data_IF_924285110017
#
_entry.id   IF_924285110017
#
_cell.length_a   1.000
_cell.length_b   1.000
_cell.length_c   1.000
_cell.angle_alpha   90.00
_cell.angle_beta   90.00
_cell.angle_gamma   90.00
#
_symmetry.space_group_name_H-M   'P 1'
#
loop_
_entity.id
_entity.type
_entity.pdbx_description
1 polymer ?
#
# COMPACT_ATOMS: atom_id res chain seq x y z
N UNK A 1 3.34 0.94 35.02
CA UNK A 1 4.77 1.50 33.60
C UNK A 1 4.22 2.66 33.26
N UNK A 2 5.16 3.85 33.83
CA UNK A 2 4.83 4.97 33.44
C UNK A 2 5.68 5.24 31.88
N UNK A 3 5.22 5.12 30.95
CA UNK A 3 5.09 5.27 29.93
C UNK A 3 4.77 6.66 29.03
N UNK A 4 6.14 7.75 29.23
CA UNK A 4 6.17 8.89 28.46
C UNK A 4 5.91 9.23 27.09
N UNK A 5 4.91 9.32 26.37
CA UNK A 5 4.81 9.22 24.80
C UNK A 5 4.37 10.26 24.19
N UNK A 6 4.63 11.63 23.58
CA UNK A 6 3.60 12.90 23.54
C UNK A 6 2.63 12.59 23.16
N UNK A 7 2.24 11.56 22.05
CA UNK A 7 0.92 11.27 21.45
C UNK A 7 0.06 10.54 22.78
N UNK A 8 0.79 10.35 23.83
CA UNK A 8 -0.29 9.24 24.72
C UNK A 8 -0.76 10.53 25.91
N UNK A 9 0.03 11.42 26.12
CA UNK A 9 -0.35 13.04 27.12
C UNK A 9 -0.89 13.78 26.13
N UNK A 10 -0.60 13.94 25.34
CA UNK A 10 -1.19 14.89 24.31
C UNK A 10 -2.98 15.07 23.89
N UNK A 11 -3.96 16.09 24.47
CA UNK A 11 -5.24 15.52 24.55
C UNK A 11 -5.86 16.13 23.33
N UNK A 12 -4.49 16.63 22.20
CA UNK A 12 -5.63 17.12 21.11
C UNK A 12 -4.91 15.75 19.95
N UNK A 13 -4.41 14.83 20.69
CA UNK A 13 -4.68 13.69 19.83
C UNK A 13 -5.79 12.65 20.25
N UNK A 14 -6.32 12.07 19.17
CA UNK A 14 -7.98 11.40 19.18
C UNK A 14 -7.28 9.98 20.44
N UNK A 15 -8.40 10.19 20.90
CA UNK A 15 -8.16 8.91 21.74
C UNK A 15 -7.80 7.72 20.97
N UNK A 16 -8.50 7.62 20.19
CA UNK A 16 -8.86 6.31 19.20
C UNK A 16 -7.35 6.08 18.63
N UNK A 17 -6.39 7.48 18.29
CA UNK A 17 -5.01 6.96 17.88
C UNK A 17 -3.84 6.50 19.09
N UNK A 18 -4.32 7.13 20.22
CA UNK A 18 -3.71 7.14 21.72
C UNK A 18 -3.71 5.46 22.22
N UNK A 19 -4.71 5.12 22.22
CA UNK A 19 -5.06 3.26 21.96
C UNK A 19 -4.45 2.92 20.82
N UNK A 20 -3.90 3.42 20.00
CA UNK A 20 -3.28 2.23 18.61
C UNK A 20 -1.72 2.59 19.04
N UNK A 21 -1.22 3.92 19.65
CA UNK A 21 0.29 3.96 20.04
C UNK A 21 0.28 3.40 21.39
N UNK A 22 -0.61 2.85 22.36
CA UNK A 22 -0.66 2.59 23.46
C UNK A 22 -0.13 1.00 23.39
N UNK A 23 -0.97 0.16 22.16
CA UNK A 23 -1.19 -1.13 21.75
C UNK A 23 0.71 -1.32 20.92
N UNK A 24 0.81 -0.40 20.26
CA UNK A 24 2.41 -0.50 19.67
C UNK A 24 4.05 -0.36 20.21
N UNK A 25 3.02 0.69 21.88
CA UNK A 25 4.68 0.69 22.49
C UNK A 25 4.39 -0.59 23.46
N UNK A 26 3.31 -1.25 24.15
CA UNK A 26 3.12 -2.73 24.77
C UNK A 26 3.11 -3.82 23.94
N UNK A 27 2.88 -3.61 22.46
CA UNK A 27 3.14 -5.17 22.59
C UNK A 27 1.32 -5.73 22.28
N UNK A 28 0.81 -6.03 23.64
CA UNK A 28 -0.38 -6.64 23.76
C UNK A 28 -0.64 -5.93 25.02
N UNK A 29 -1.98 -5.87 25.35
CA UNK A 29 -2.69 -5.02 26.46
C UNK A 29 -4.16 -5.58 26.56
N UNK A 30 -4.34 -5.65 27.94
CA UNK A 30 -6.13 -5.66 28.11
C UNK A 30 -6.81 -4.03 27.97
N UNK A 31 -7.96 -3.67 28.05
CA UNK A 31 -8.81 -2.69 28.17
C UNK A 31 -8.49 -2.04 29.53
N UNK A 32 -8.07 -2.47 30.76
CA UNK A 32 -7.63 -2.44 32.02
C UNK A 32 -6.61 -1.83 31.62
N UNK A 33 -5.62 -2.05 31.17
CA UNK A 33 -4.02 -1.38 31.01
C UNK A 33 -3.79 -0.43 30.18
N UNK A 34 -4.32 -0.62 29.08
CA UNK A 34 -4.71 0.86 28.06
C UNK A 34 -5.66 1.74 28.90
N UNK A 35 -6.81 1.72 29.87
CA UNK A 35 -7.64 2.44 30.72
C UNK A 35 -6.54 3.68 31.65
N UNK A 36 -5.75 2.39 32.27
CA UNK A 36 -4.97 3.15 33.05
C UNK A 36 -3.46 3.74 32.96
N UNK A 37 -3.24 3.49 31.02
CA UNK A 37 -2.08 4.23 30.97
C UNK A 37 -2.66 5.22 30.00
N UNK A 38 -3.73 5.69 29.48
CA UNK A 38 -4.71 6.70 29.07
C UNK A 38 -5.22 7.52 29.92
N UNK A 39 -5.30 7.27 30.91
CA UNK A 39 -6.52 8.03 32.42
C UNK A 39 -8.16 8.11 31.69
N UNK A 40 -8.38 7.02 31.09
CA UNK A 40 -9.60 7.05 30.83
C UNK A 40 -10.33 5.77 31.33
N UNK A 41 -11.71 5.85 30.99
CA UNK A 41 -12.58 4.75 31.76
C UNK A 41 -12.29 3.73 31.06
N UNK A 42 -12.58 2.32 31.51
CA UNK A 42 -11.99 0.92 30.62
C UNK A 42 -13.63 0.68 29.46
N UNK A 43 -14.90 1.60 30.14
CA UNK A 43 -15.99 1.84 28.95
C UNK A 43 -15.14 2.48 27.68
N UNK A 44 -14.97 3.19 27.88
CA UNK A 44 -14.52 4.37 26.76
C UNK A 44 -13.65 3.29 25.64
N UNK A 45 -12.30 3.02 26.99
CA UNK A 45 -11.05 2.21 25.76
C UNK A 45 -12.06 0.99 25.10
N UNK A 46 -13.03 -0.01 25.98
CA UNK A 46 -13.64 -0.74 24.57
C UNK A 46 -14.21 -0.49 23.81
N UNK A 47 -15.24 0.95 23.90
CA UNK A 47 -15.93 0.98 22.59
C UNK A 47 -14.57 1.83 21.69
N UNK A 48 -13.86 1.90 21.94
CA UNK A 48 -12.57 2.01 20.75
C UNK A 48 -11.95 0.72 20.12
N UNK A 49 -11.85 -0.03 20.68
CA UNK A 49 -10.95 -1.38 20.95
C UNK A 49 -12.38 -2.05 19.72
N UNK A 50 -13.35 -1.78 20.13
CA UNK A 50 -14.60 -2.89 19.24
C UNK A 50 -14.66 -1.85 17.55
N UNK A 51 -14.20 -0.69 18.12
CA UNK A 51 -14.70 0.01 16.48
C UNK A 51 -13.11 0.38 15.97
N UNK A 52 -12.05 -0.70 16.47
CA UNK A 52 -10.72 -0.57 15.51
C UNK A 52 -10.72 -2.39 15.64
N UNK A 53 -11.43 -3.21 16.18
CA UNK A 53 -11.35 -4.85 15.45
C UNK A 53 -12.39 -4.56 14.59
N UNK A 54 -13.63 -3.98 14.54
CA UNK A 54 -14.32 -3.83 13.40
C UNK A 54 -13.45 -3.09 12.24
N UNK A 55 -12.67 -2.63 11.82
CA UNK A 55 -11.81 -2.14 10.89
C UNK A 55 -10.74 -3.17 10.90
N UNK A 56 -10.60 -3.85 11.38
CA UNK A 56 -9.30 -5.00 11.53
C UNK A 56 -7.80 -4.55 11.46
N UNK A 57 -7.83 -3.51 12.42
CA UNK A 57 -6.55 -2.83 12.87
C UNK A 57 -6.57 -3.14 14.44
N UNK A 58 -7.41 -4.11 14.94
CA UNK A 58 -6.96 -4.46 16.29
C UNK A 58 -7.56 -5.51 16.44
N UNK A 59 -6.83 -6.84 17.00
CA UNK A 59 -7.26 -8.36 17.38
C UNK A 59 -6.91 -8.81 18.63
N UNK A 60 -7.80 -9.64 19.29
CA UNK A 60 -7.94 -10.22 20.93
C UNK A 60 -7.17 -11.67 20.64
N UNK A 61 -6.51 -12.20 21.85
CA UNK A 61 -6.15 -13.11 22.62
C UNK A 61 -7.71 -13.49 24.03
N UNK A 62 -8.30 -14.51 24.11
CA UNK A 62 -8.51 -14.69 25.27
C UNK A 62 -7.67 -15.45 26.04
N UNK A 63 -7.07 -15.40 27.00
CA UNK A 63 -6.40 -15.83 28.31
C UNK A 63 -6.98 -15.80 29.41
N UNK A 64 -7.08 -17.01 29.97
CA UNK A 64 -7.12 -17.44 31.42
C UNK A 64 -5.57 -16.91 32.60
N UNK A 65 -6.08 -16.44 33.31
CA UNK A 65 -5.43 -16.25 34.12
C UNK A 65 -6.14 -16.25 35.75
N UNK A 66 -5.51 -17.62 36.41
CA UNK A 66 -6.15 -17.76 37.75
C UNK A 66 -7.71 -18.18 37.54
N UNK A 67 -8.51 -18.39 38.50
CA UNK A 67 -9.53 -18.66 38.54
C UNK A 67 -10.66 -17.21 38.57
N UNK A 68 -11.22 -17.14 37.17
CA UNK A 68 -11.54 -15.73 36.86
C UNK A 68 -12.27 -16.21 35.36
N UNK A 69 -12.86 -15.13 35.25
CA UNK A 69 -13.11 -14.93 33.19
C UNK A 69 -12.16 -14.49 32.50
N UNK A 70 -12.34 -15.39 31.59
CA UNK A 70 -11.03 -15.12 30.13
C UNK A 70 -11.35 -13.31 30.13
N UNK A 71 -9.95 -12.78 30.18
CA UNK A 71 -9.49 -11.32 29.34
C UNK A 71 -9.05 -11.64 28.29
N UNK A 72 -9.42 -10.15 27.47
CA UNK A 72 -9.04 -10.02 26.47
C UNK A 72 -7.75 -9.23 26.45
N UNK A 73 -7.00 -10.03 25.66
CA UNK A 73 -5.53 -9.55 25.53
C UNK A 73 -5.62 -8.65 24.02
N UNK A 74 -5.34 -7.79 23.56
CA UNK A 74 -5.60 -6.81 22.53
C UNK A 74 -4.12 -6.92 22.05
N UNK A 75 -4.01 -6.54 20.43
CA UNK A 75 -2.71 -6.76 20.06
C UNK A 75 -2.64 -5.84 18.87
N UNK A 76 -1.95 -5.30 17.85
CA UNK A 76 -2.03 -4.51 16.52
C UNK A 76 -2.25 -5.83 15.33
N UNK A 77 -3.18 -5.93 14.85
CA UNK A 77 -2.65 -6.51 13.44
C UNK A 77 -1.79 -6.28 12.51
N UNK A 78 -1.27 -6.24 11.38
CA UNK A 78 -0.54 -6.12 10.40
C UNK A 78 -1.09 -4.99 9.70
N UNK A 79 -2.47 -4.77 9.51
CA UNK A 79 -2.90 -3.68 9.08
C UNK A 79 -2.49 -2.62 9.63
N UNK A 80 -2.67 -2.43 11.27
CA UNK A 80 -2.54 -1.64 12.36
C UNK A 80 -1.13 -1.37 12.14
N UNK A 81 -0.09 -2.06 12.15
CA UNK A 81 1.33 -1.94 12.55
C UNK A 81 1.84 -0.94 10.98
N UNK A 82 0.95 -1.17 9.53
CA UNK A 82 1.64 -0.62 8.30
C UNK A 82 1.20 0.90 8.80
N UNK A 83 0.38 1.78 9.62
CA UNK A 83 -0.10 2.87 9.89
C UNK A 83 1.08 4.01 10.45
N UNK A 84 1.84 2.79 11.36
CA UNK A 84 2.57 3.36 11.72
C UNK A 84 4.95 3.37 10.56
N UNK A 85 4.78 2.67 9.64
CA UNK A 85 5.34 2.75 8.83
C UNK A 85 5.37 3.76 7.86
N UNK A 86 4.89 4.87 8.15
CA UNK A 86 4.93 6.21 6.94
C UNK A 86 5.95 7.26 6.58
N UNK A 87 7.50 6.20 7.15
CA UNK A 87 8.48 6.85 6.38
C UNK A 87 9.53 6.07 5.57
N UNK A 88 8.81 5.51 5.04
CA UNK A 88 9.46 4.19 3.96
C UNK A 88 9.81 5.03 2.90
N UNK A 89 8.48 5.89 2.52
CA UNK A 89 8.84 6.66 1.04
C UNK A 89 9.61 7.99 1.54
N UNK A 90 9.66 8.40 2.78
CA UNK A 90 10.74 9.61 2.62
C UNK A 90 12.09 9.38 2.91
N UNK A 91 12.23 7.65 3.41
CA UNK A 91 13.85 6.73 3.76
C UNK A 91 14.14 6.66 1.72
N UNK A 92 12.63 6.16 1.26
CA UNK A 92 13.18 5.89 -0.70
C UNK A 92 13.68 6.64 -1.10
N UNK A 93 13.05 8.25 -0.97
CA UNK A 93 13.57 9.05 -1.48
C UNK A 93 14.66 9.84 -1.29
N UNK A 94 14.97 9.60 -0.54
CA UNK A 94 16.32 10.57 0.37
C UNK A 94 17.48 9.92 -0.35
N UNK A 95 17.26 8.28 -0.57
CA UNK A 95 18.14 7.15 -1.30
C UNK A 95 18.54 7.57 -2.59
N UNK A 96 17.45 7.64 -2.90
CA UNK A 96 16.93 8.01 -4.44
C UNK A 96 17.79 9.36 -5.14
N UNK A 97 17.65 10.33 -3.98
CA UNK A 97 18.43 11.73 -4.23
C UNK A 97 20.06 11.26 -4.27
N UNK A 98 20.46 10.53 -2.73
CA UNK A 98 21.37 10.09 -2.82
C UNK A 98 22.28 9.44 -4.06
N UNK A 99 21.48 8.37 -4.82
CA UNK A 99 21.91 8.28 -5.86
C UNK A 99 22.01 9.05 -7.29
N UNK A 100 21.16 10.08 -7.11
CA UNK A 100 20.81 10.99 -8.14
C UNK A 100 22.19 12.13 -8.22
N UNK A 101 22.60 12.61 -6.77
CA UNK A 101 23.46 13.53 -6.76
C UNK A 101 25.08 12.66 -6.70
N UNK A 102 25.43 11.34 -6.35
CA UNK A 102 26.30 10.53 -6.79
C UNK A 102 26.61 10.06 -7.81
N UNK A 103 25.62 9.67 -8.88
CA UNK A 103 25.60 9.32 -9.92
C UNK A 103 24.99 9.26 -11.62
N UNK A 104 24.67 10.80 -10.91
CA UNK A 104 23.92 11.80 -12.04
C UNK A 104 22.61 10.64 -12.45
N UNK A 105 21.42 11.34 -13.15
CA UNK A 105 20.18 11.19 -13.81
C UNK A 105 20.13 10.03 -14.59
N UNK A 106 20.52 9.25 -14.86
CA UNK A 106 20.84 8.46 -15.85
C UNK A 106 20.93 6.62 -15.16
N UNK A 107 21.61 7.21 -13.75
CA UNK A 107 21.61 5.94 -13.35
C UNK A 107 20.31 5.44 -12.24
N UNK A 108 19.42 7.03 -12.07
CA UNK A 108 17.56 7.30 -11.68
C UNK A 108 16.84 6.70 -13.05
N UNK A 109 17.50 6.72 -14.40
CA UNK A 109 16.85 6.05 -15.13
C UNK A 109 16.97 4.35 -15.32
N UNK A 110 18.25 3.81 -15.21
CA UNK A 110 18.66 2.56 -15.33
C UNK A 110 18.29 2.28 -14.12
N UNK A 111 18.09 2.52 -12.45
CA UNK A 111 17.35 1.83 -11.84
C UNK A 111 16.12 1.55 -11.99
N UNK A 112 15.18 2.25 -12.59
CA UNK A 112 13.84 2.31 -12.84
C UNK A 112 13.84 1.30 -13.58
N UNK A 113 14.24 1.38 -14.74
CA UNK A 113 14.39 0.34 -15.87
C UNK A 113 14.36 -1.15 -15.75
N UNK A 114 15.74 -0.97 -14.91
CA UNK A 114 15.97 -2.51 -14.17
C UNK A 114 14.66 -3.51 -13.46
N UNK A 115 14.24 -1.93 -12.71
CA UNK A 115 13.34 -2.57 -12.00
C UNK A 115 12.20 -3.26 -12.68
N UNK A 116 11.29 -2.29 -13.90
CA UNK A 116 10.26 -2.57 -14.88
C UNK A 116 10.62 -3.98 -15.81
N UNK A 117 12.33 -4.36 -15.34
CA UNK A 117 12.68 -5.38 -16.32
C UNK A 117 12.21 -6.37 -15.80
N UNK A 118 13.33 -6.51 -14.56
CA UNK A 118 13.09 -7.46 -13.46
C UNK A 118 11.51 -8.15 -12.99
N UNK A 119 10.69 -7.34 -12.71
CA UNK A 119 9.22 -7.23 -12.66
C UNK A 119 8.38 -7.82 -13.59
N UNK A 120 8.82 -7.66 -14.66
CA UNK A 120 8.27 -7.80 -15.85
C UNK A 120 8.71 -9.65 -16.04
N UNK A 121 10.08 -10.01 -16.11
CA UNK A 121 10.85 -11.01 -15.96
C UNK A 121 10.20 -12.54 -14.63
N UNK A 122 9.73 -11.71 -13.75
CA UNK A 122 9.77 -12.15 -12.45
C UNK A 122 7.76 -12.57 -12.91
N UNK A 123 7.52 -11.81 -13.70
CA UNK A 123 5.70 -11.61 -13.73
C UNK A 123 5.27 -12.54 -15.10
N UNK A 124 5.95 -12.73 -15.80
CA UNK A 124 5.88 -12.60 -17.44
C UNK A 124 5.24 -14.53 -16.97
N UNK A 125 5.75 -15.51 -16.66
CA UNK A 125 4.79 -17.13 -16.25
C UNK A 125 3.08 -16.64 -16.17
N UNK A 126 2.80 -16.02 -15.48
CA UNK A 126 1.61 -15.37 -15.18
C UNK A 126 0.71 -15.21 -16.47
N UNK A 127 1.14 -14.70 -17.46
CA UNK A 127 0.87 -14.24 -18.49
C UNK A 127 0.74 -14.90 -20.17
N UNK A 128 2.11 -16.22 -19.49
CA UNK A 128 2.02 -17.12 -20.94
C UNK A 128 0.70 -17.73 -21.28
N UNK A 129 0.84 -17.84 -22.58
CA UNK A 129 -0.14 -18.28 -23.47
C UNK A 129 -2.08 -18.13 -22.94
N UNK A 130 -2.29 -16.93 -22.74
CA UNK A 130 -3.20 -16.26 -22.14
C UNK A 130 -3.47 -15.52 -23.48
N UNK A 131 -5.00 -15.42 -23.89
CA UNK A 131 -5.62 -14.04 -24.66
C UNK A 131 -5.76 -13.02 -24.09
N UNK A 132 -5.23 -11.98 -24.67
CA UNK A 132 -5.30 -10.57 -24.38
C UNK A 132 -6.05 -9.67 -22.99
N UNK A 133 -7.27 -10.25 -23.17
CA UNK A 133 -8.66 -10.03 -22.27
C UNK A 133 -8.10 -10.94 -20.47
N UNK A 134 -7.55 -12.05 -20.66
CA UNK A 134 -7.09 -12.52 -19.83
C UNK A 134 -6.27 -12.05 -19.16
N UNK A 135 -4.73 -11.97 -20.03
CA UNK A 135 -3.71 -10.98 -19.09
C UNK A 135 -3.83 -9.77 -18.82
N UNK A 136 -5.03 -8.94 -19.13
CA UNK A 136 -5.47 -7.23 -18.72
C UNK A 136 -6.39 -7.63 -17.54
N UNK A 137 -6.59 -8.60 -17.13
CA UNK A 137 -7.45 -9.02 -16.11
C UNK A 137 -6.88 -9.51 -15.29
N UNK A 138 -5.36 -10.18 -15.41
CA UNK A 138 -4.57 -10.74 -14.48
C UNK A 138 -3.31 -9.84 -14.11
N UNK A 139 -3.49 -8.87 -14.95
CA UNK A 139 -2.41 -8.04 -14.67
C UNK A 139 -3.08 -7.17 -13.14
N UNK A 140 -4.32 -6.65 -13.59
CA UNK A 140 -5.45 -5.71 -12.51
C UNK A 140 -5.30 -6.84 -11.19
N UNK A 141 -5.42 -7.96 -11.19
CA UNK A 141 -4.77 -8.35 -10.12
C UNK A 141 -3.89 -8.58 -9.07
N UNK A 142 -2.70 -8.67 -10.41
CA UNK A 142 -1.07 -7.97 -9.48
C UNK A 142 -1.18 -6.54 -8.86
N UNK A 143 -1.75 -5.73 -10.15
CA UNK A 143 -1.49 -4.60 -9.43
C UNK A 143 -2.11 -4.09 -8.07
N UNK A 144 -3.62 -5.02 -8.01
CA UNK A 144 -4.23 -5.01 -6.63
C UNK A 144 -3.37 -5.61 -5.29
N UNK A 145 -2.83 -7.13 -5.71
CA UNK A 145 -1.66 -6.75 -4.41
C UNK A 145 -0.79 -5.96 -4.18
N UNK A 146 -0.57 -5.68 -5.05
CA UNK A 146 0.89 -4.47 -5.09
C UNK A 146 0.22 -3.45 -4.58
N UNK A 147 -0.88 -2.55 -4.25
CA UNK A 147 -2.13 -1.58 -3.91
C UNK A 147 -2.04 -0.65 -4.88
N UNK A 148 -2.55 -1.11 -5.94
CA UNK A 148 -2.62 0.19 -6.95
C UNK A 148 -4.18 0.58 -7.24
N UNK A 149 -4.80 -0.25 -6.66
CA UNK A 149 -6.57 -0.37 -6.50
C UNK A 149 -6.99 0.02 -8.20
N UNK A 150 -6.63 -1.65 -8.87
CA UNK A 150 -6.61 -1.41 -10.32
C UNK A 150 -8.16 -1.94 -10.79
N UNK A 151 -9.18 -1.75 -11.71
CA UNK A 151 -9.78 -2.10 -12.28
C UNK A 151 -9.71 -2.06 -13.64
N UNK A 152 -10.18 -3.38 -14.81
CA UNK A 152 -10.26 -3.29 -15.74
C UNK A 152 -11.72 -3.77 -16.61
N UNK A 153 -11.93 -2.75 -17.80
CA UNK A 153 -13.21 -2.99 -18.89
C UNK A 153 -12.78 -3.09 -19.78
N UNK A 154 -13.71 -3.70 -21.06
CA UNK A 154 -13.44 -3.72 -22.31
C UNK A 154 -14.58 -3.43 -22.88
N UNK A 155 -14.27 -2.28 -23.91
CA UNK A 155 -14.84 -1.30 -25.01
C UNK A 155 -14.86 -1.20 -26.29
N UNK A 156 -15.50 -1.38 -27.23
CA UNK A 156 -14.79 -0.69 -28.74
C UNK A 156 -13.93 -1.74 -29.30
N UNK A 157 -13.49 -3.09 -28.41
CA UNK A 157 -12.94 -4.10 -28.94
C UNK A 157 -11.42 -3.67 -28.17
N UNK A 158 -11.47 -2.43 -27.82
CA UNK A 158 -9.88 -1.96 -26.92
C UNK A 158 -10.16 -2.25 -25.34
N UNK A 159 -9.07 -2.40 -24.53
CA UNK A 159 -9.26 -2.80 -22.88
C UNK A 159 -8.79 -1.16 -22.33
N UNK A 160 -9.29 -1.18 -21.25
CA UNK A 160 -9.25 -0.15 -20.44
C UNK A 160 -8.50 -0.48 -19.15
N UNK A 161 -7.67 0.31 -18.80
CA UNK A 161 -6.75 -0.53 -17.72
C UNK A 161 -6.83 1.19 -16.42
N UNK A 162 -7.09 1.14 -15.62
CA UNK A 162 -7.36 2.08 -14.56
C UNK A 162 -6.90 2.25 -13.44
N UNK A 163 -5.63 2.81 -12.44
CA UNK A 163 -5.27 2.34 -11.70
C UNK A 163 -5.95 4.35 -10.93
N UNK A 164 -6.84 4.06 -9.55
CA UNK A 164 -7.15 4.61 -8.57
C UNK A 164 -6.27 5.39 -7.18
N UNK A 165 -5.22 4.44 -7.70
CA UNK A 165 -4.26 4.99 -5.80
C UNK A 165 -2.84 4.10 -6.41
N UNK A 166 -1.45 5.13 -6.52
CA UNK A 166 -0.57 4.93 -7.24
C UNK A 166 0.18 4.54 -5.93
N UNK A 167 0.27 2.68 -5.42
CA UNK A 167 1.40 2.57 -4.26
C UNK A 167 3.07 3.10 -4.05
N UNK A 168 3.12 3.85 -5.14
CA UNK A 168 4.77 4.43 -5.11
C UNK A 168 3.81 5.68 -5.49
N UNK A 169 3.55 6.65 -5.28
CA UNK A 169 2.91 7.65 -5.71
C UNK A 169 3.92 9.15 -4.89
N UNK A 170 4.61 8.78 -4.06
CA UNK A 170 5.45 10.07 -3.53
C UNK A 170 6.66 10.04 -3.95
N UNK A 171 7.28 8.39 -3.99
CA UNK A 171 8.63 8.13 -5.26
C UNK A 171 8.06 9.02 -6.43
N UNK A 172 6.93 8.30 -7.24
CA UNK A 172 6.59 9.18 -8.72
C UNK A 172 6.40 10.68 -8.97
N UNK A 173 5.99 11.28 -7.85
CA UNK A 173 6.11 12.53 -7.87
C UNK A 173 7.20 13.54 -8.42
N UNK A 174 8.53 12.61 -7.40
CA UNK A 174 9.49 13.58 -7.77
C UNK A 174 10.66 13.10 -8.75
N UNK A 175 10.26 11.35 -8.82
CA UNK A 175 11.16 10.71 -9.47
C UNK A 175 10.03 10.19 -10.91
N UNK A 176 9.87 10.68 -12.30
CA UNK A 176 9.44 10.43 -13.06
C UNK A 176 9.37 9.42 -13.72
N UNK A 177 10.75 8.71 -13.75
CA UNK A 177 11.22 7.57 -14.58
C UNK A 177 10.60 6.34 -13.82
N UNK A 178 10.35 6.48 -12.53
CA UNK A 178 9.09 5.61 -12.16
C UNK A 178 8.13 5.39 -12.83
N UNK A 179 7.23 6.43 -13.35
CA UNK A 179 6.02 6.03 -14.26
C UNK A 179 6.39 5.67 -15.43
N UNK A 180 7.36 6.56 -15.84
CA UNK A 180 7.81 6.60 -17.28
C UNK A 180 8.05 4.99 -17.83
N UNK A 181 8.81 4.69 -16.92
CA UNK A 181 9.56 2.89 -16.75
C UNK A 181 8.24 1.66 -16.96
N UNK A 182 6.75 2.33 -16.46
CA UNK A 182 5.95 1.16 -16.17
C UNK A 182 5.43 0.82 -17.62
N UNK A 183 5.18 1.45 -18.20
CA UNK A 183 4.66 1.01 -19.82
C UNK A 183 5.80 0.16 -20.75
N UNK A 184 7.21 -0.01 -20.08
CA UNK A 184 8.52 -0.93 -20.71
C UNK A 184 7.16 -2.26 -20.03
N UNK A 185 7.58 -2.39 -18.65
CA UNK A 185 6.74 -3.12 -17.99
C UNK A 185 5.12 -4.20 -18.26
N UNK A 186 4.57 -2.72 -18.53
CA UNK A 186 3.22 -3.72 -19.48
C UNK A 186 3.33 -3.72 -20.49
N UNK A 187 4.07 -3.42 -21.39
CA UNK A 187 4.40 -4.11 -22.47
C UNK A 187 4.57 -5.13 -22.82
N UNK A 188 5.89 -5.17 -21.62
CA UNK A 188 6.46 -7.02 -21.43
C UNK A 188 5.95 -7.95 -20.95
N UNK A 189 4.67 -7.48 -20.45
CA UNK A 189 3.80 -8.73 -19.32
C UNK A 189 2.59 -8.85 -20.69
N UNK A 190 1.77 -7.60 -21.74
CA UNK A 190 0.55 -7.96 -21.89
C UNK A 190 0.96 -8.15 -23.89
N UNK A 191 2.65 -8.33 -24.24
CA UNK A 191 2.85 -8.98 -25.37
C UNK A 191 2.78 -7.89 -25.97
N UNK A 192 2.38 -7.94 -27.30
CA UNK A 192 3.12 -6.90 -28.75
C UNK A 192 1.55 -6.05 -28.71
N UNK A 193 1.30 -5.52 -27.68
CA UNK A 193 0.07 -4.25 -27.57
C UNK A 193 0.34 -2.88 -28.06
N UNK A 194 -0.64 -2.27 -28.47
CA UNK A 194 -0.46 -0.75 -28.53
C UNK A 194 -0.95 0.05 -26.82
N UNK A 195 -0.57 0.89 -26.13
CA UNK A 195 -1.01 1.01 -24.84
C UNK A 195 -0.38 2.43 -25.00
N UNK A 196 -1.58 3.20 -24.56
CA UNK A 196 -1.73 4.67 -24.49
C UNK A 196 -1.93 5.47 -23.21
N UNK A 197 -1.20 6.21 -22.46
CA UNK A 197 -1.64 6.46 -21.27
C UNK A 197 -2.70 7.68 -21.15
N UNK A 198 -3.92 7.71 -20.73
CA UNK A 198 -5.08 9.39 -21.53
C UNK A 198 -4.45 10.04 -19.83
N UNK A 199 -4.91 9.15 -18.53
CA UNK A 199 -4.74 10.00 -17.41
C UNK A 199 -3.37 9.76 -16.43
N UNK A 200 -2.91 10.45 -15.59
CA UNK A 200 -1.99 10.42 -14.76
C UNK A 200 -2.30 11.60 -13.34
N UNK A 201 -1.92 10.42 -12.30
CA UNK A 201 -2.70 10.74 -11.16
C UNK A 201 -0.93 12.00 -10.52
N UNK A 202 0.21 11.72 -10.85
CA UNK A 202 1.26 12.82 -11.01
C UNK A 202 1.08 14.01 -11.55
N UNK A 203 0.41 14.20 -12.72
CA UNK A 203 0.01 14.91 -13.34
C UNK A 203 -1.71 15.86 -12.82
N UNK A 204 -1.92 15.88 -11.53
CA UNK A 204 -3.15 16.06 -10.85
C UNK A 204 -4.18 15.17 -11.86
N UNK A 205 -4.67 14.12 -12.27
CA UNK A 205 -5.64 13.24 -12.60
C UNK A 205 -6.26 12.49 -11.28
N UNK A 206 -7.64 12.12 -11.66
CA UNK A 206 -7.90 11.25 -10.23
C UNK A 206 -7.37 9.97 -10.28
N UNK A 207 -6.83 9.72 -11.45
CA UNK A 207 -6.61 7.86 -11.38
C UNK A 207 -5.85 7.92 -12.85
N UNK A 208 -4.45 6.83 -12.67
CA UNK A 208 -3.90 6.58 -13.88
C UNK A 208 -4.82 5.90 -14.87
N UNK A 209 -4.86 6.14 -15.90
CA UNK A 209 -5.48 5.65 -17.11
C UNK A 209 -5.32 4.99 -17.99
N UNK A 210 -5.11 3.43 -19.01
CA UNK A 210 -4.41 3.19 -19.64
C UNK A 210 -5.77 2.89 -20.80
N UNK A 211 -5.41 3.04 -21.82
CA UNK A 211 -5.87 2.31 -23.36
C UNK A 211 -5.09 1.49 -23.92
N UNK A 212 -5.47 -0.40 -24.11
CA UNK A 212 -4.43 -1.43 -24.44
C UNK A 212 -5.60 -1.67 -25.68
N UNK A 213 -4.92 -1.30 -27.11
CA UNK A 213 -5.20 -2.36 -28.07
C UNK A 213 -4.50 -3.22 -28.52
N UNK A 214 -5.03 -4.24 -29.15
CA UNK A 214 -3.98 -4.84 -30.06
C UNK A 214 -3.45 -4.32 -30.99
N UNK A 215 -2.69 -4.87 -31.37
CA UNK A 215 -1.90 -4.19 -33.00
C UNK A 215 -2.13 -4.87 -33.76
N UNK A 216 -2.75 -4.31 -34.68
CA UNK A 216 -3.21 -4.72 -36.03
C UNK A 216 -2.25 -5.69 -36.78
N UNK A 217 -2.42 -7.28 -37.04
CA UNK A 217 -1.27 -7.52 -37.62
C UNK A 217 -0.75 -6.42 -39.21
N UNK A 218 0.19 -6.22 -39.10
CA UNK A 218 0.78 -5.72 -40.79
C UNK A 218 0.76 -7.11 -41.12
N UNK A 219 -0.54 -6.79 -42.44
CA UNK A 219 -0.67 -7.79 -43.38
C UNK A 219 1.00 -7.59 -44.49
#
# INVERSE_FOLDING_TARGET
MDIKHPALEDPHVPTRRRVLVALKILGQATAQDLARLLHITPMGVRRHLASLEDEGLVTYKRVRHGQGRPRHVYELTPKAHAQFDQRYAALSIELLNYVRDTFGEEAIWHLFSKRAQRRAEELLPLFQNLPLEERVARLAEVLNREGYLAEWSREDGAFFLCEHHCAIQEVAKQFPQACATEEIFLRRVLGDVDIQRREHIVRGDTRCAYIIRPKSEAG
#
